data_IF_134654249780
#
_entry.id   IF_134654249780
#
_cell.length_a   1.000
_cell.length_b   1.000
_cell.length_c   1.000
_cell.angle_alpha   90.00
_cell.angle_beta   90.00
_cell.angle_gamma   90.00
#
_symmetry.space_group_name_H-M   'P 1'
#
loop_
_entity.id
_entity.type
_entity.pdbx_description
1 polymer ?
#
# COMPACT_ATOMS: atom_id res chain seq x y z
N UNK A 1 -3.28 14.53 2.29
CA UNK A 1 -1.80 14.27 2.33
C UNK A 1 -2.02 13.74 4.11
N UNK A 2 -2.48 14.58 4.94
CA UNK A 2 -2.50 14.44 6.38
C UNK A 2 -3.70 12.83 6.92
N UNK A 3 -4.56 13.45 6.05
CA UNK A 3 -5.94 12.02 6.58
C UNK A 3 -4.84 10.82 5.91
N UNK A 4 -3.88 10.57 4.92
CA UNK A 4 -3.63 9.87 4.32
C UNK A 4 -2.75 8.58 5.50
N UNK A 5 -1.62 9.78 5.74
CA UNK A 5 -0.37 9.24 6.68
C UNK A 5 -0.55 9.27 8.14
N UNK A 6 -2.09 9.98 8.88
CA UNK A 6 -2.19 9.93 9.99
C UNK A 6 -3.36 9.55 9.99
N UNK A 7 -4.68 9.14 9.56
CA UNK A 7 -5.97 8.74 9.63
C UNK A 7 -6.06 7.42 9.07
N UNK A 8 -5.41 6.70 8.05
CA UNK A 8 -5.00 5.70 8.09
C UNK A 8 -4.62 4.76 8.95
N UNK A 9 -3.53 5.12 10.11
CA UNK A 9 -2.97 3.80 10.43
C UNK A 9 -3.69 4.00 11.56
N UNK A 10 -4.42 5.45 12.28
CA UNK A 10 -5.02 5.50 13.60
C UNK A 10 -6.74 4.36 13.08
N UNK A 11 -7.18 4.77 11.50
CA UNK A 11 -8.25 3.67 11.35
C UNK A 11 -7.95 1.92 11.93
N UNK A 12 -6.70 2.00 11.13
CA UNK A 12 -6.36 0.42 11.44
C UNK A 12 -5.52 -0.13 12.30
N UNK A 13 -5.46 0.84 13.37
CA UNK A 13 -5.89 0.59 14.89
C UNK A 13 -7.22 0.62 15.62
N UNK A 14 -7.46 1.39 15.12
CA UNK A 14 -9.24 1.44 15.91
C UNK A 14 -10.36 0.16 15.85
N UNK A 15 -9.87 -0.16 14.56
CA UNK A 15 -10.81 -1.19 13.83
C UNK A 15 -9.98 -2.22 13.94
N UNK A 16 -11.07 -3.65 13.54
CA UNK A 16 -11.00 -4.71 13.37
C UNK A 16 -9.96 -5.05 12.03
N UNK A 17 -8.87 -5.78 11.77
CA UNK A 17 -8.35 -5.98 11.13
C UNK A 17 -9.37 -6.41 9.44
N UNK A 18 -10.25 -6.90 9.34
CA UNK A 18 -11.15 -7.27 8.05
C UNK A 18 -12.18 -5.92 8.38
N UNK A 19 -12.37 -4.77 8.75
CA UNK A 19 -12.65 -3.76 8.66
C UNK A 19 -12.07 -2.71 8.14
N UNK A 20 -10.68 -2.82 8.98
CA UNK A 20 -9.40 -1.73 8.20
C UNK A 20 -9.25 -2.17 6.68
N UNK A 21 -9.57 -3.33 6.52
CA UNK A 21 -9.35 -3.52 4.94
C UNK A 21 -10.51 -3.63 4.20
N UNK A 22 -11.48 -3.62 4.64
CA UNK A 22 -12.99 -2.92 3.83
C UNK A 22 -13.08 -1.53 3.44
N UNK A 23 -12.24 -0.87 4.07
CA UNK A 23 -12.67 0.66 4.22
C UNK A 23 -11.43 0.83 3.32
N UNK A 24 -10.26 0.04 3.35
CA UNK A 24 -9.32 0.60 2.38
C UNK A 24 -9.48 0.31 0.43
N UNK A 25 -10.33 -0.87 0.60
CA UNK A 25 -10.73 -1.33 -0.81
C UNK A 25 -11.77 -0.85 -0.85
N UNK A 26 -12.71 0.26 -0.14
CA UNK A 26 -13.91 1.35 -0.52
C UNK A 26 -13.39 2.36 -1.54
N UNK A 27 -13.72 2.94 -2.88
CA UNK A 27 -13.14 4.09 -3.03
C UNK A 27 -13.89 4.81 -3.32
N UNK A 28 -15.22 4.83 -2.36
CA UNK A 28 -16.07 6.11 -1.64
C UNK A 28 -15.29 6.31 -0.25
N UNK A 29 -14.44 6.06 0.05
CA UNK A 29 -13.81 6.02 1.18
C UNK A 29 -12.85 7.02 1.53
N UNK A 30 -13.13 7.97 2.74
CA UNK A 30 -11.26 9.02 2.86
C UNK A 30 -10.00 8.15 2.97
N UNK A 31 -10.15 6.94 2.68
CA UNK A 31 -8.44 6.34 1.80
C UNK A 31 -8.81 6.25 0.55
N UNK A 32 -9.23 7.22 -0.53
CA UNK A 32 -9.23 6.40 -1.92
C UNK A 32 -9.49 8.43 -2.41
N UNK A 33 -8.32 8.33 -3.21
CA UNK A 33 -8.21 9.94 -4.06
C UNK A 33 -7.09 10.12 -5.01
N UNK A 34 -8.46 9.10 -6.56
CA UNK A 34 -7.40 9.01 -7.43
C UNK A 34 -6.21 8.16 -7.08
N UNK A 35 -4.92 8.71 -7.32
CA UNK A 35 -3.92 8.42 -7.50
C UNK A 35 -3.26 8.14 -5.86
N UNK A 36 -3.70 8.72 -5.11
CA UNK A 36 -3.25 8.59 -3.74
C UNK A 36 -5.04 7.54 -2.92
N UNK A 37 -4.04 6.19 -2.69
CA UNK A 37 -5.08 5.41 -1.98
C UNK A 37 -3.95 4.35 -1.31
N UNK A 38 -4.48 3.61 0.00
CA UNK A 38 -3.99 3.37 0.80
C UNK A 38 -3.89 1.48 0.26
N UNK A 39 -2.64 1.06 0.57
CA UNK A 39 -2.69 -0.37 0.62
C UNK A 39 -1.93 -1.24 1.52
N UNK A 40 -1.93 -2.31 1.55
CA UNK A 40 -1.90 -3.32 2.89
C UNK A 40 -1.54 -4.49 2.33
N UNK A 41 -0.28 -5.03 3.30
CA UNK A 41 0.19 -6.05 2.62
C UNK A 41 1.09 -7.05 4.33
N UNK A 42 0.88 -8.15 4.43
CA UNK A 42 1.92 -8.92 5.07
C UNK A 42 3.41 -8.60 4.84
N UNK A 43 3.95 -9.17 6.08
CA UNK A 43 5.41 -9.44 6.20
C UNK A 43 6.58 -10.09 4.83
N UNK A 44 5.21 -11.25 4.58
CA UNK A 44 5.66 -12.38 3.63
C UNK A 44 5.09 -11.91 2.25
N UNK A 45 4.58 -10.51 2.21
CA UNK A 45 4.33 -9.81 0.72
C UNK A 45 2.85 -10.09 0.23
N UNK A 46 2.16 -10.63 0.71
CA UNK A 46 0.97 -11.17 0.35
C UNK A 46 0.07 -9.89 0.46
N UNK A 47 -0.82 -9.13 -0.37
CA UNK A 47 -1.67 -8.53 -0.88
C UNK A 47 -2.84 -8.53 0.08
N UNK A 48 -2.96 -7.49 0.92
CA UNK A 48 -4.14 -7.83 2.28
C UNK A 48 -5.12 -7.05 1.61
N UNK A 49 -5.06 -5.73 1.00
CA UNK A 49 -5.96 -4.76 0.51
C UNK A 49 -5.33 -3.53 -0.91
N UNK A 50 -5.79 -4.04 -1.95
CA UNK A 50 -5.64 -3.07 -2.78
C UNK A 50 -7.01 -2.43 -3.93
N UNK A 51 -7.18 -1.38 -3.38
CA UNK A 51 -8.15 -0.54 -4.21
C UNK A 51 -8.27 -0.73 -5.58
N UNK A 52 -7.22 0.22 -6.13
CA UNK A 52 -6.94 -0.14 -7.75
C UNK A 52 -6.90 -1.74 -8.46
N UNK A 53 -6.26 -2.53 -7.83
CA UNK A 53 -5.52 -3.93 -8.52
C UNK A 53 -6.06 -4.88 -7.75
N UNK A 54 -7.57 -5.45 -7.18
CA UNK A 54 -8.09 -6.13 -6.32
C UNK A 54 -8.04 -7.11 -6.80
N UNK A 55 -7.22 -7.82 -8.03
CA UNK A 55 -6.83 -9.27 -8.24
C UNK A 55 -5.63 -9.43 -7.57
N UNK A 56 -4.86 -8.56 -7.07
CA UNK A 56 -3.70 -9.03 -6.42
C UNK A 56 -3.76 -9.36 -4.89
N UNK A 57 -5.29 -9.35 -4.40
CA UNK A 57 -5.17 -9.84 -2.92
C UNK A 57 -5.09 -11.16 -2.88
N UNK A 58 -4.15 -11.47 -1.76
CA UNK A 58 -4.55 -13.14 -1.15
C UNK A 58 -2.86 -13.71 -2.29
N UNK A 59 -2.40 -12.60 -3.53
CA UNK A 59 -0.76 -12.78 -3.82
C UNK A 59 0.33 -12.57 -3.42
N UNK A 60 1.47 -13.08 -3.85
CA UNK A 60 2.64 -12.89 -2.92
C UNK A 60 3.43 -11.50 -4.02
N UNK A 61 3.48 -10.82 -3.71
CA UNK A 61 4.38 -9.76 -4.69
C UNK A 61 5.93 -9.52 -4.27
N UNK A 62 6.41 -10.27 -3.37
CA UNK A 62 8.04 -10.08 -3.01
C UNK A 62 8.73 -10.02 -4.12
N UNK A 63 8.29 -11.14 -5.57
CA UNK A 63 9.28 -11.00 -6.79
C UNK A 63 9.35 -10.42 -7.60
N UNK A 64 8.30 -8.70 -7.14
CA UNK A 64 7.80 -7.96 -8.30
C UNK A 64 8.56 -7.10 -8.61
N UNK A 65 9.07 -6.90 -9.95
CA UNK A 65 9.64 -5.41 -10.07
C UNK A 65 9.87 -4.16 -10.08
N UNK A 66 9.44 -3.61 -9.23
CA UNK A 66 9.91 -2.10 -10.50
C UNK A 66 10.48 -1.36 -11.02
N UNK A 67 9.91 -1.25 -12.33
CA UNK A 67 10.57 -0.70 -13.70
C UNK A 67 11.39 -2.33 -14.11
N UNK A 68 11.42 -3.19 -13.49
CA UNK A 68 12.60 -4.51 -14.19
C UNK A 68 13.89 -4.21 -13.55
N UNK A 69 13.96 -3.23 -12.29
CA UNK A 69 14.73 -2.62 -11.73
C UNK A 69 15.04 -3.07 -10.24
N UNK A 70 14.13 -2.75 -9.17
CA UNK A 70 14.04 -3.01 -8.04
C UNK A 70 12.81 -3.90 -7.67
N UNK A 71 12.80 -4.72 -6.32
CA UNK A 71 11.85 -4.99 -5.47
C UNK A 71 11.00 -4.11 -5.37
N UNK A 72 9.94 -3.99 -5.64
CA UNK A 72 8.92 -3.05 -5.18
C UNK A 72 8.46 -3.32 -3.61
N UNK A 73 8.03 -4.37 -3.27
CA UNK A 73 7.44 -4.95 -1.88
C UNK A 73 8.78 -5.35 -1.30
N UNK A 74 9.52 -6.10 -1.43
CA UNK A 74 10.96 -5.84 -0.31
C UNK A 74 11.55 -4.79 -0.31
N UNK A 75 11.86 -3.51 -1.21
CA UNK A 75 12.11 -2.21 -0.52
C UNK A 75 10.97 -1.55 0.59
N UNK A 76 10.12 -1.56 0.12
CA UNK A 76 9.18 -0.91 1.52
C UNK A 76 8.98 -1.46 2.25
N UNK A 77 8.86 -2.91 2.37
CA UNK A 77 8.90 -4.11 3.59
C UNK A 77 10.31 -3.40 4.39
N UNK A 78 11.20 -3.81 4.01
CA UNK A 78 12.47 -3.03 4.74
C UNK A 78 12.42 -1.38 5.22
N UNK A 79 12.01 -0.53 4.74
CA UNK A 79 11.38 0.83 5.31
C UNK A 79 10.15 0.60 6.60
N UNK A 80 9.46 -0.10 6.56
CA UNK A 80 8.25 -0.35 7.44
C UNK A 80 9.41 -1.49 8.75
N UNK A 81 10.35 -2.20 8.03
CA UNK A 81 11.08 -3.38 9.56
C UNK A 81 11.87 -1.98 9.90
N UNK A 82 12.28 -0.93 9.29
CA UNK A 82 13.14 0.19 10.46
C UNK A 82 12.09 1.03 10.91
N UNK A 83 10.80 0.33 11.61
CA UNK A 83 9.91 1.50 11.61
C UNK A 83 8.78 2.47 10.50
N UNK A 84 8.57 3.44 10.50
CA UNK A 84 7.67 3.97 9.43
C UNK A 84 8.45 5.14 8.02
N UNK A 85 8.08 5.52 7.50
CA UNK A 85 8.56 6.08 6.61
C UNK A 85 8.69 6.21 5.26
N UNK A 86 8.94 7.05 4.29
CA UNK A 86 8.86 7.24 2.90
C UNK A 86 9.65 5.98 2.25
N UNK A 87 9.31 6.28 0.88
CA UNK A 87 9.92 4.89 -0.44
C UNK A 87 9.55 5.81 -1.39
N UNK A 88 10.77 5.48 -2.26
CA UNK A 88 10.20 5.99 -3.67
C UNK A 88 10.38 4.33 -4.69
N UNK A 89 9.67 4.56 -5.27
CA UNK A 89 9.38 3.37 -6.27
C UNK A 89 8.99 3.75 -7.69
N UNK A 90 8.84 3.20 -8.90
CA UNK A 90 7.93 3.54 -9.89
C UNK A 90 6.96 2.60 -10.12
N UNK A 91 5.68 2.86 -10.64
CA UNK A 91 4.19 2.28 -10.52
C UNK A 91 3.92 2.28 -11.68
N UNK A 92 2.64 1.46 -11.98
CA UNK A 92 1.57 1.43 -13.16
C UNK A 92 0.30 2.16 -12.84
N UNK A 93 0.77 3.67 -13.64
CA UNK A 93 -0.29 4.62 -13.29
C UNK A 93 -1.67 4.13 -14.36
N UNK A 94 -3.10 3.64 -14.01
CA UNK A 94 -4.24 3.16 -14.29
C UNK A 94 -4.78 4.58 -15.22
N UNK A 95 -4.14 5.61 -14.44
CA UNK A 95 -4.95 6.68 -15.00
C UNK A 95 -4.19 7.26 -16.24
N UNK A 96 -2.74 7.23 -16.09
CA UNK A 96 -2.38 7.63 -17.08
C UNK A 96 -2.02 6.75 -18.56
N UNK A 97 -2.58 5.48 -18.86
CA UNK A 97 -2.76 4.73 -19.73
C UNK A 97 -1.89 3.77 -19.45
N UNK A 98 -1.56 3.32 -18.46
CA UNK A 98 -0.67 2.47 -17.04
C UNK A 98 1.00 2.44 -17.52
N UNK A 99 1.20 3.79 -18.23
CA UNK A 99 2.73 4.49 -17.81
C UNK A 99 3.28 3.75 -16.48
N UNK A 100 4.61 3.53 -16.53
CA UNK A 100 5.34 3.33 -14.93
C UNK A 100 5.58 4.95 -14.69
N UNK A 101 5.74 5.10 -13.55
CA UNK A 101 5.77 6.47 -13.05
C UNK A 101 6.45 6.47 -12.04
N UNK A 102 6.97 7.89 -11.67
CA UNK A 102 7.60 7.83 -10.21
C UNK A 102 6.57 7.95 -9.15
N UNK A 103 6.44 7.32 -7.71
CA UNK A 103 5.62 7.14 -6.97
C UNK A 103 6.53 7.98 -5.50
N UNK A 104 5.89 8.33 -4.69
CA UNK A 104 6.53 8.34 -2.99
C UNK A 104 5.22 7.50 -2.42
N UNK A 105 5.87 6.52 -1.91
CA UNK A 105 4.61 6.24 -0.92
C UNK A 105 4.98 6.48 0.76
N UNK A 106 4.52 6.26 1.58
CA UNK A 106 4.63 6.43 2.96
C UNK A 106 4.04 4.98 3.70
N UNK A 107 5.22 4.75 4.38
CA UNK A 107 4.52 3.08 4.73
C UNK A 107 4.97 2.66 6.16
N UNK A 108 3.85 2.45 6.86
CA UNK A 108 3.76 2.24 8.41
C UNK A 108 3.31 1.01 8.96
N UNK A 109 4.03 0.14 10.20
CA UNK A 109 3.28 -1.06 10.66
C UNK A 109 1.95 -0.74 11.37
N UNK A 110 1.23 -1.44 11.26
CA UNK A 110 0.05 -1.50 12.09
C UNK A 110 -0.10 -2.62 13.39
N UNK A 111 0.41 -4.25 12.92
CA UNK A 111 0.62 -5.31 13.82
C UNK A 111 1.98 -6.15 13.08
N UNK A 112 0.99 -7.36 12.53
CA UNK A 112 1.22 -9.07 11.58
C UNK A 112 1.60 -7.89 10.09
N UNK A 113 1.08 -7.18 10.11
CA UNK A 113 1.30 -6.51 8.48
C UNK A 113 1.47 -5.25 9.02
N UNK A 114 1.48 -4.22 7.73
CA UNK A 114 1.57 -3.05 7.33
C UNK A 114 0.87 -2.27 6.39
N UNK A 115 0.49 -1.00 6.12
CA UNK A 115 0.01 -0.29 4.68
C UNK A 115 0.74 1.04 4.58
N UNK A 116 0.65 1.58 2.96
CA UNK A 116 1.40 2.60 2.50
C UNK A 116 0.37 2.96 1.41
#
# INVERSE_FOLDING_TARGET
>A
MVAFVHDAPACARANARKAAFAAFMNRSDPFFQDDLYVYAYDFGGVTLAHPLQTQLVGKSRLDELDAGVTYLIRNLRTVVLSGTGFARFRYVNSAHGNATEPKVGYVERVADWWLG
#
